data_IF_322338666807
#
_entry.id   IF_322338666807
#
_cell.length_a   1.000
_cell.length_b   1.000
_cell.length_c   1.000
_cell.angle_alpha   90.00
_cell.angle_beta   90.00
_cell.angle_gamma   90.00
#
_symmetry.space_group_name_H-M   'P 1'
#
loop_
_entity.id
_entity.type
_entity.pdbx_description
1 polymer ?
#
# COMPACT_ATOMS: atom_id res chain seq x y z
N UNK A 1 18.85 -4.96 7.62
CA UNK A 1 18.15 -4.66 9.11
C UNK A 1 18.99 -5.62 10.28
N UNK A 2 18.92 -6.77 10.68
CA UNK A 2 19.75 -7.60 11.57
C UNK A 2 21.14 -6.74 11.36
N UNK A 3 21.67 -6.98 10.32
CA UNK A 3 23.42 -6.21 10.42
C UNK A 3 23.18 -4.84 10.78
N UNK A 4 22.16 -3.95 10.87
CA UNK A 4 22.36 -2.14 11.00
C UNK A 4 22.15 -2.57 12.77
N UNK A 5 21.38 -3.19 13.09
CA UNK A 5 20.83 -3.76 14.21
C UNK A 5 22.56 -3.91 15.08
N UNK A 6 22.86 -5.12 14.89
CA UNK A 6 24.05 -5.51 15.39
C UNK A 6 25.46 -4.39 15.27
N UNK A 7 25.76 -4.04 14.16
CA UNK A 7 26.65 -2.47 13.97
C UNK A 7 25.94 -1.24 15.49
N UNK A 8 24.87 -0.99 15.31
CA UNK A 8 24.25 -0.16 16.32
C UNK A 8 24.39 -0.62 18.06
N UNK A 9 24.62 -1.99 17.94
CA UNK A 9 24.98 -2.99 19.39
C UNK A 9 23.66 -3.00 20.07
N UNK A 10 22.28 -2.82 19.03
CA UNK A 10 21.03 -2.70 19.61
C UNK A 10 21.02 -4.80 19.61
N UNK A 11 20.41 -5.26 20.92
CA UNK A 11 19.93 -6.25 21.00
C UNK A 11 18.58 -6.07 20.48
N UNK A 12 17.77 -6.61 19.23
CA UNK A 12 16.91 -5.99 18.75
C UNK A 12 16.57 -7.63 17.83
N UNK A 13 15.57 -8.31 18.17
CA UNK A 13 15.02 -9.33 17.09
C UNK A 13 14.30 -8.82 15.82
N UNK A 14 14.59 -8.88 14.95
CA UNK A 14 14.16 -9.24 13.82
C UNK A 14 13.59 -10.19 12.99
N UNK A 15 12.22 -10.62 12.86
CA UNK A 15 11.98 -11.95 12.34
C UNK A 15 10.72 -11.42 10.84
N UNK A 16 11.17 -11.86 9.82
CA UNK A 16 10.51 -12.18 8.77
C UNK A 16 9.76 -13.07 8.48
N UNK A 17 8.11 -12.52 8.25
CA UNK A 17 7.24 -13.13 8.21
C UNK A 17 6.72 -13.59 6.67
N UNK A 18 6.60 -14.33 5.98
CA UNK A 18 5.81 -14.78 5.06
C UNK A 18 4.27 -14.75 5.26
N UNK A 19 3.40 -14.34 5.00
CA UNK A 19 2.19 -14.00 5.36
C UNK A 19 1.24 -13.99 3.86
N UNK A 20 -0.13 -14.64 4.33
CA UNK A 20 -1.23 -15.09 3.35
C UNK A 20 -2.42 -14.03 3.26
N UNK A 21 -2.69 -13.38 2.38
CA UNK A 21 -3.78 -11.62 2.69
C UNK A 21 -5.18 -12.83 2.02
N UNK A 22 -6.11 -12.78 2.97
CA UNK A 22 -7.15 -13.48 2.78
C UNK A 22 -8.08 -11.97 1.68
N UNK A 23 -8.98 -12.46 0.24
CA UNK A 23 -9.76 -11.50 -0.01
C UNK A 23 -10.68 -12.16 -0.46
N UNK A 24 -11.68 -11.44 -1.10
CA UNK A 24 -13.25 -11.78 -1.02
C UNK A 24 -13.43 -12.70 -2.71
N UNK A 25 -13.69 -13.54 -3.28
CA UNK A 25 -14.11 -14.25 -4.30
C UNK A 25 -15.03 -13.14 -4.72
N UNK A 26 -15.60 -12.67 -3.96
CA UNK A 26 -16.79 -11.90 -5.29
C UNK A 26 -16.28 -10.39 -5.12
N UNK A 27 -15.52 -9.74 -4.66
CA UNK A 27 -14.34 -8.30 -4.99
C UNK A 27 -14.83 -8.35 -6.50
N UNK A 28 -15.56 -7.16 -6.85
CA UNK A 28 -15.79 -5.99 -8.33
C UNK A 28 -14.19 -6.19 -8.89
N UNK A 29 -13.35 -6.33 -7.78
CA UNK A 29 -11.76 -5.73 -8.31
C UNK A 29 -11.16 -7.52 -9.44
N UNK A 30 -11.54 -8.75 -8.56
CA UNK A 30 -11.11 -9.78 -9.18
C UNK A 30 -12.18 -10.74 -10.80
N UNK A 31 -13.61 -9.69 -10.94
CA UNK A 31 -13.84 -9.70 -11.59
C UNK A 31 -14.35 -8.85 -12.86
N UNK A 32 -13.66 -7.62 -12.69
CA UNK A 32 -13.24 -6.49 -13.82
C UNK A 32 -12.63 -7.69 -15.19
N UNK A 33 -12.93 -6.92 -15.88
CA UNK A 33 -12.29 -7.68 -17.50
C UNK A 33 -11.31 -6.48 -17.73
N UNK A 34 -11.17 -5.58 -16.89
CA UNK A 34 -9.97 -4.75 -17.19
C UNK A 34 -9.51 -4.14 -16.00
N UNK A 35 -8.36 -5.02 -15.64
CA UNK A 35 -7.49 -5.10 -14.25
C UNK A 35 -7.03 -3.74 -14.23
N UNK A 36 -6.59 -2.73 -13.40
CA UNK A 36 -5.72 -1.71 -13.06
C UNK A 36 -4.61 -1.44 -12.82
N UNK A 37 -3.90 -2.67 -11.82
CA UNK A 37 -2.59 -2.76 -11.08
C UNK A 37 -1.40 -3.05 -11.83
N UNK A 38 -1.14 -2.48 -11.64
CA UNK A 38 0.65 -2.43 -12.50
C UNK A 38 1.46 -3.09 -11.71
N UNK A 39 1.99 -4.01 -12.53
CA UNK A 39 3.12 -5.00 -12.17
C UNK A 39 4.35 -5.17 -13.33
N UNK A 40 5.43 -5.30 -12.67
CA UNK A 40 6.55 -5.70 -13.61
C UNK A 40 7.16 -4.37 -14.37
N UNK A 41 8.00 -4.51 -14.99
CA UNK A 41 8.92 -3.64 -16.03
C UNK A 41 7.90 -2.87 -16.79
N UNK A 42 8.10 -1.05 -16.96
CA UNK A 42 7.04 -0.59 -18.02
C UNK A 42 7.92 -0.87 -19.25
N UNK A 43 7.18 -0.79 -20.10
CA UNK A 43 7.02 -1.40 -21.42
C UNK A 43 6.66 -0.66 -22.34
N UNK A 44 7.49 -0.07 -23.75
CA UNK A 44 6.73 0.52 -25.18
C UNK A 44 5.87 -0.40 -25.45
N UNK A 45 5.18 0.01 -25.92
CA UNK A 45 3.57 0.00 -26.65
C UNK A 45 4.02 -1.12 -27.37
N UNK A 46 5.01 -1.48 -28.58
CA UNK A 46 5.17 -2.84 -29.26
C UNK A 46 5.61 -3.79 -28.46
N UNK A 47 6.33 -3.46 -27.30
CA UNK A 47 6.85 -4.88 -26.33
C UNK A 47 5.56 -5.29 -25.87
N UNK A 48 4.75 -4.17 -25.39
CA UNK A 48 3.48 -4.85 -24.67
C UNK A 48 2.15 -5.57 -25.79
N UNK A 49 2.20 -4.71 -26.86
CA UNK A 49 1.64 -5.72 -28.37
C UNK A 49 2.06 -7.26 -28.47
N UNK A 50 2.99 -7.03 -28.17
CA UNK A 50 3.98 -8.93 -28.90
C UNK A 50 4.08 -9.74 -27.53
N UNK A 51 3.71 -8.78 -26.18
CA UNK A 51 3.61 -9.87 -24.91
C UNK A 51 2.24 -10.51 -25.22
N UNK A 52 1.04 -9.15 -25.45
CA UNK A 52 -0.49 -10.06 -25.82
C UNK A 52 -0.50 -10.61 -26.52
N UNK A 53 0.23 -10.86 -27.05
CA UNK A 53 -0.33 -11.67 -28.55
C UNK A 53 0.34 -13.38 -28.39
N UNK A 54 1.10 -13.40 -27.20
CA UNK A 54 1.97 -14.97 -26.92
C UNK A 54 1.47 -14.51 -25.45
N UNK A 55 0.67 -14.25 -24.68
CA UNK A 55 -0.06 -14.98 -23.59
C UNK A 55 -1.22 -14.20 -23.07
N UNK A 56 -2.07 -14.63 -22.18
CA UNK A 56 -3.32 -14.50 -21.29
C UNK A 56 -2.90 -13.04 -20.87
N UNK A 57 -2.07 -12.14 -20.71
CA UNK A 57 -1.92 -11.05 -19.95
C UNK A 57 -2.70 -9.88 -20.47
N UNK A 58 -2.84 -9.24 -19.57
CA UNK A 58 -3.35 -8.05 -19.53
C UNK A 58 -2.55 -6.65 -19.56
N UNK A 59 -2.51 -5.90 -20.71
CA UNK A 59 -1.19 -4.64 -20.56
C UNK A 59 -2.16 -3.68 -21.15
N UNK A 60 -1.88 -2.30 -20.35
CA UNK A 60 -2.45 -1.09 -20.71
C UNK A 60 -1.41 0.12 -20.23
N UNK A 61 -1.87 0.92 -21.17
CA UNK A 61 -0.71 2.47 -20.56
C UNK A 61 -1.39 2.93 -19.39
N UNK A 62 -0.53 3.12 -18.76
CA UNK A 62 -0.28 3.61 -17.26
C UNK A 62 0.49 4.31 -16.49
N UNK A 63 1.26 5.64 -17.93
CA UNK A 63 1.98 6.47 -17.21
C UNK A 63 1.47 7.42 -18.68
N UNK A 64 1.18 8.77 -18.66
CA UNK A 64 0.46 9.65 -19.44
C UNK A 64 1.60 10.32 -20.97
N UNK A 65 2.67 10.02 -20.29
CA UNK A 65 3.90 10.54 -21.26
C UNK A 65 5.69 9.67 -20.44
N UNK A 66 5.89 9.73 -21.63
CA UNK A 66 7.61 8.87 -21.82
C UNK A 66 7.45 7.97 -23.07
N UNK A 67 8.87 6.82 -23.11
CA UNK A 67 8.63 6.04 -23.79
C UNK A 67 8.27 4.62 -23.35
N UNK A 68 8.27 4.36 -22.21
CA UNK A 68 8.01 3.27 -21.49
C UNK A 68 6.82 3.39 -20.75
N UNK A 69 5.41 3.48 -21.62
CA UNK A 69 4.42 4.00 -20.17
C UNK A 69 3.33 2.71 -20.74
N UNK A 70 3.73 1.54 -20.96
CA UNK A 70 2.99 0.45 -20.47
C UNK A 70 3.51 -0.84 -19.59
N UNK A 71 1.91 -1.07 -19.21
CA UNK A 71 2.76 -2.59 -18.00
C UNK A 71 1.81 -3.47 -18.36
N UNK A 72 2.40 -4.86 -17.35
CA UNK A 72 1.16 -5.71 -17.34
C UNK A 72 -0.03 -5.28 -16.30
N UNK A 73 -1.27 -5.34 -16.41
CA UNK A 73 -2.34 -5.00 -15.38
C UNK A 73 -2.83 -6.44 -14.56
N UNK A 74 -2.97 -6.46 -13.56
CA UNK A 74 -3.46 -7.38 -12.78
C UNK A 74 -4.82 -6.86 -12.13
N UNK A 75 -5.74 -7.95 -11.04
CA UNK A 75 -6.22 -7.20 -10.13
C UNK A 75 -6.12 -7.09 -8.89
N UNK A 76 -6.59 -6.32 -8.20
CA UNK A 76 -6.08 -5.84 -7.04
C UNK A 76 -7.42 -5.73 -6.01
N UNK A 77 -7.67 -6.74 -5.67
CA UNK A 77 -8.62 -6.80 -4.59
C UNK A 77 -8.45 -6.40 -3.08
N UNK A 78 -9.36 -5.98 -2.45
CA UNK A 78 -9.47 -5.47 -1.19
C UNK A 78 -9.22 -6.33 -0.21
N UNK A 79 -7.76 -6.53 0.66
CA UNK A 79 -7.69 -7.28 1.71
C UNK A 79 -8.28 -7.34 2.89
N UNK A 80 -9.04 -8.78 3.35
CA UNK A 80 -9.98 -8.54 4.53
C UNK A 80 -9.30 -9.61 5.87
N UNK A 81 -8.64 -10.38 5.63
CA UNK A 81 -7.86 -10.93 7.29
C UNK A 81 -6.03 -11.19 6.82
N UNK A 82 -5.32 -11.40 7.51
CA UNK A 82 -4.63 -11.97 7.44
C UNK A 82 -4.25 -13.17 8.07
N UNK A 83 -3.71 -14.25 7.55
CA UNK A 83 -4.10 -15.38 8.10
C UNK A 83 -3.56 -15.84 9.13
N UNK A 84 -1.92 -15.15 9.20
CA UNK A 84 -0.68 -15.09 10.41
C UNK A 84 -0.89 -14.49 11.19
N UNK A 85 -1.96 -13.47 11.16
CA UNK A 85 -2.55 -12.58 11.99
C UNK A 85 -2.44 -12.69 13.59
N UNK A 86 -2.72 -13.79 14.43
CA UNK A 86 -2.28 -14.05 15.67
C UNK A 86 -0.80 -14.30 15.90
N UNK A 87 0.03 -14.71 14.91
CA UNK A 87 1.69 -14.80 15.30
C UNK A 87 2.20 -13.30 14.87
N UNK A 88 1.43 -12.77 14.28
CA UNK A 88 1.92 -11.06 14.41
C UNK A 88 1.96 -10.34 15.58
N UNK A 89 0.45 -10.57 16.30
CA UNK A 89 0.52 -10.23 17.95
C UNK A 89 1.40 -10.33 18.44
N UNK A 90 1.27 -11.94 18.53
CA UNK A 90 2.75 -12.07 20.05
C UNK A 90 3.92 -11.56 19.35
N UNK A 91 4.44 -12.11 18.27
CA UNK A 91 5.98 -11.36 17.97
C UNK A 91 6.14 -9.57 18.15
N UNK A 92 4.91 -8.96 18.18
CA UNK A 92 4.78 -6.93 18.39
C UNK A 92 5.17 -7.26 19.89
N UNK A 93 4.29 -7.92 20.92
CA UNK A 93 3.90 -8.08 21.55
C UNK A 93 5.97 -8.30 22.86
N UNK A 94 6.57 -9.31 22.01
CA UNK A 94 7.87 -9.63 22.63
C UNK A 94 8.82 -8.42 22.25
N UNK A 95 8.20 -7.72 21.16
CA UNK A 95 8.98 -6.22 21.35
C UNK A 95 10.05 -6.61 19.84
N UNK A 96 9.47 -7.77 18.72
CA UNK A 96 10.76 -8.10 18.23
C UNK A 96 9.93 -6.56 16.73
N UNK A 97 11.28 -6.72 15.99
CA UNK A 97 10.99 -5.93 14.82
C UNK A 97 10.49 -7.03 13.74
N UNK A 98 9.60 -6.84 13.18
CA UNK A 98 8.71 -7.39 12.51
C UNK A 98 8.54 -6.82 11.14
N UNK A 99 8.96 -8.04 10.15
CA UNK A 99 8.57 -7.30 8.32
C UNK A 99 7.99 -8.52 8.15
N UNK A 100 6.59 -8.06 7.84
CA UNK A 100 5.02 -8.98 7.23
C UNK A 100 4.53 -8.33 6.59
N UNK A 101 3.78 -8.89 5.48
CA UNK A 101 2.70 -8.33 4.42
C UNK A 101 3.48 -7.50 3.11
N UNK A 102 4.74 -8.05 2.67
CA UNK A 102 5.81 -7.90 1.99
C UNK A 102 5.35 -8.01 0.29
N UNK A 103 4.48 -6.92 -0.72
CA UNK A 103 4.39 -6.88 -1.36
C UNK A 103 2.40 -7.00 -1.42
N UNK A 104 2.45 -6.93 -0.45
CA UNK A 104 0.89 -7.55 -0.10
C UNK A 104 0.37 -8.78 0.21
N UNK A 105 1.51 -9.55 0.48
CA UNK A 105 1.24 -10.63 1.27
C UNK A 105 0.41 -11.91 -0.05
N UNK A 106 0.51 -12.74 -0.07
CA UNK A 106 -0.02 -14.15 -0.88
C UNK A 106 -1.50 -14.45 -0.98
N UNK A 107 -2.31 -13.59 -1.92
CA UNK A 107 -3.57 -13.43 -2.05
C UNK A 107 -3.96 -14.98 -1.99
N UNK A 108 -5.18 -14.97 -1.34
CA UNK A 108 -5.93 -16.14 -0.99
C UNK A 108 -7.31 -15.86 -0.78
N UNK A 109 -8.36 -17.13 -1.15
CA UNK A 109 -9.49 -17.18 -0.55
C UNK A 109 -9.96 -18.08 0.39
N UNK A 110 -10.87 -17.99 1.24
CA UNK A 110 -11.37 -19.06 1.93
C UNK A 110 -12.49 -19.91 1.39
N UNK A 111 -11.81 -21.00 0.82
CA UNK A 111 -12.79 -22.40 0.83
C UNK A 111 -13.05 -23.47 1.50
N UNK A 112 -14.34 -23.14 2.44
CA UNK A 112 -14.45 -23.87 3.80
C UNK A 112 -13.49 -23.78 4.74
N UNK A 113 -12.79 -24.64 5.01
CA UNK A 113 -11.10 -24.70 6.14
C UNK A 113 -9.93 -24.58 5.40
N UNK A 114 -10.21 -24.29 4.19
CA UNK A 114 -9.03 -24.70 3.47
C UNK A 114 -9.00 -22.94 3.27
N UNK A 115 -7.56 -22.82 2.23
CA UNK A 115 -6.89 -21.67 1.68
C UNK A 115 -6.37 -22.21 0.00
N UNK A 116 -7.08 -21.27 -0.74
CA UNK A 116 -6.73 -21.52 -2.21
C UNK A 116 -5.79 -20.28 -2.84
N UNK A 117 -4.91 -20.12 -3.12
CA UNK A 117 -4.24 -19.28 -4.02
C UNK A 117 -5.30 -18.90 -5.15
N UNK A 118 -5.02 -17.29 -5.40
CA UNK A 118 -5.40 -16.68 -6.46
C UNK A 118 -4.86 -15.74 -6.99
N UNK A 119 -4.35 -15.66 -8.44
CA UNK A 119 -3.82 -14.59 -9.32
C UNK A 119 -4.30 -13.17 -9.18
N UNK A 120 -3.98 -12.43 -8.22
CA UNK A 120 -4.08 -11.28 -7.83
C UNK A 120 -2.75 -10.70 -7.25
N UNK A 121 -3.19 -9.20 -7.28
CA UNK A 121 -1.85 -8.49 -6.47
C UNK A 121 -2.23 -7.71 -5.51
N UNK A 122 -2.86 -8.10 -3.60
CA UNK A 122 -3.13 -6.86 -2.77
C UNK A 122 -2.63 -5.87 -2.76
N UNK A 123 -3.32 -4.45 -2.67
CA UNK A 123 -2.26 -3.36 -2.65
C UNK A 123 -1.91 -3.26 -1.15
N UNK A 124 -0.53 -3.25 -0.96
CA UNK A 124 0.45 -3.09 -0.18
C UNK A 124 -0.13 -2.08 1.22
N UNK A 125 -0.56 -1.43 0.69
CA UNK A 125 -0.66 0.33 1.37
C UNK A 125 -2.32 -0.39 2.55
N UNK A 126 -3.04 -0.86 1.63
CA UNK A 126 -3.80 -1.78 2.25
C UNK A 126 -3.63 -2.66 3.30
N UNK A 127 -3.23 -3.70 3.08
CA UNK A 127 -2.30 -4.40 3.42
C UNK A 127 -1.74 -4.06 5.45
N UNK A 128 -1.11 -3.15 4.74
CA UNK A 128 0.00 -2.01 5.89
C UNK A 128 -1.27 -1.41 6.95
N UNK A 129 -2.25 -0.84 6.45
CA UNK A 129 -2.94 -0.30 7.22
C UNK A 129 -3.91 -1.57 7.80
N UNK A 130 -4.16 -2.75 7.41
CA UNK A 130 -4.77 -4.08 7.77
C UNK A 130 -4.05 -4.06 9.12
N UNK A 131 -2.28 -4.81 8.90
CA UNK A 131 -1.49 -5.10 10.25
C UNK A 131 -1.93 -4.09 11.03
N UNK A 132 -1.19 -3.10 11.01
CA UNK A 132 -1.41 -1.87 11.72
C UNK A 132 -2.91 -1.92 12.82
N UNK A 133 -3.92 -1.74 12.21
CA UNK A 133 -5.02 -1.89 12.61
C UNK A 133 -5.32 -3.21 13.96
N UNK A 134 -5.08 -4.35 13.01
CA UNK A 134 -5.42 -6.09 13.66
C UNK A 134 -4.02 -5.40 14.93
N UNK A 135 -3.01 -5.23 14.82
CA UNK A 135 -2.26 -5.26 15.57
C UNK A 135 -2.43 -3.92 17.05
N UNK A 136 -3.42 -3.07 16.99
CA UNK A 136 -3.26 -2.07 17.53
C UNK A 136 -2.15 -0.98 17.28
N UNK A 137 -1.78 -0.35 16.20
CA UNK A 137 -0.63 0.47 16.12
C UNK A 137 -1.22 2.14 16.42
N UNK A 138 -0.41 2.77 17.10
CA UNK A 138 -0.76 4.22 17.39
C UNK A 138 -0.43 4.97 15.68
N UNK A 139 0.69 4.74 15.09
CA UNK A 139 0.99 5.51 13.65
C UNK A 139 1.20 4.20 12.69
N UNK A 140 0.29 4.86 11.51
CA UNK A 140 0.82 4.36 10.19
C UNK A 140 1.83 5.20 9.29
N UNK A 141 2.53 4.86 8.94
CA UNK A 141 3.64 5.68 8.34
C UNK A 141 4.02 5.01 6.67
N UNK A 142 3.52 5.70 5.82
CA UNK A 142 3.76 5.22 4.48
C UNK A 142 4.51 5.56 3.59
N UNK A 143 5.97 5.04 3.20
CA UNK A 143 6.64 5.71 2.31
C UNK A 143 6.67 5.08 1.24
N UNK A 144 7.10 6.86 0.42
CA UNK A 144 6.75 6.89 -1.02
C UNK A 144 8.15 7.84 -1.52
N UNK A 145 8.10 7.81 -2.60
CA UNK A 145 8.66 8.82 -4.12
C UNK A 145 8.00 10.44 -3.33
N UNK A 146 7.60 10.79 -3.14
CA UNK A 146 7.20 12.36 -2.35
C UNK A 146 7.36 12.87 -1.14
N UNK A 147 7.85 13.58 -0.94
CA UNK A 147 7.97 14.00 0.76
C UNK A 147 6.42 14.28 1.12
N UNK A 148 5.59 14.95 0.72
CA UNK A 148 4.25 15.54 0.49
C UNK A 148 3.37 14.87 0.01
N UNK A 149 1.87 14.64 0.49
CA UNK A 149 0.86 14.98 -0.79
C UNK A 149 0.62 16.01 -1.34
N UNK A 150 0.03 16.20 -2.54
CA UNK A 150 -0.36 17.05 -3.23
C UNK A 150 -1.40 17.20 -3.44
N UNK A 151 -1.71 18.62 -3.55
CA UNK A 151 -3.08 19.08 -4.31
C UNK A 151 -3.14 19.94 -6.07
N UNK A 152 -3.71 19.40 -6.78
CA UNK A 152 -3.32 19.81 -7.95
C UNK A 152 -2.48 19.44 -8.64
N UNK A 153 -1.86 18.05 -8.26
CA UNK A 153 -0.81 17.30 -8.83
C UNK A 153 -0.20 17.77 -10.31
N UNK A 154 0.97 17.99 -10.28
CA UNK A 154 1.02 18.48 -11.91
C UNK A 154 0.48 19.52 -12.84
N UNK A 155 -0.37 20.34 -12.00
CA UNK A 155 -0.75 21.83 -12.60
C UNK A 155 -0.09 23.06 -11.95
N UNK A 156 -0.32 23.84 -12.38
CA UNK A 156 0.33 25.47 -12.31
C UNK A 156 0.01 26.13 -10.86
N UNK A 157 -1.11 25.42 -10.18
CA UNK A 157 -1.55 25.87 -8.74
C UNK A 157 -1.36 24.52 -7.41
N UNK A 158 -0.53 23.53 -8.25
CA UNK A 158 0.16 22.60 -7.21
C UNK A 158 0.58 23.58 -5.99
N UNK A 159 0.17 22.19 -4.67
CA UNK A 159 0.53 22.85 -3.76
C UNK A 159 0.70 21.61 -2.33
N UNK A 160 1.65 21.35 -1.52
CA UNK A 160 1.88 20.93 -0.55
C UNK A 160 1.19 20.72 0.75
N UNK A 161 0.37 19.22 0.57
CA UNK A 161 -0.54 19.53 2.26
C UNK A 161 0.54 19.21 3.36
N UNK A 162 0.38 19.68 4.50
CA UNK A 162 1.23 19.51 5.34
C UNK A 162 0.66 18.55 6.42
N UNK A 163 -1.05 18.79 6.73
CA UNK A 163 -1.59 18.45 7.82
C UNK A 163 -3.19 18.30 7.28
N UNK A 164 -3.57 17.74 7.85
CA UNK A 164 -4.75 17.37 7.05
C UNK A 164 -5.78 16.56 8.42
N UNK A 165 -7.34 16.56 8.22
CA UNK A 165 -7.85 15.87 9.06
C UNK A 165 -9.05 14.73 8.47
N UNK A 166 -9.13 13.59 8.48
CA UNK A 166 -9.84 12.74 7.82
C UNK A 166 -11.12 13.50 6.73
N UNK A 167 -11.64 13.89 7.14
CA UNK A 167 -13.05 14.60 6.92
C UNK A 167 -12.49 15.15 5.72
N UNK A 168 -11.07 16.14 5.90
CA UNK A 168 -10.80 16.89 4.29
C UNK A 168 -10.03 15.74 3.26
N UNK A 169 -9.32 14.90 3.98
CA UNK A 169 -8.91 14.09 3.00
C UNK A 169 -10.18 12.91 2.21
N UNK A 170 -11.29 12.65 2.81
CA UNK A 170 -12.07 12.53 2.28
C UNK A 170 -13.12 12.91 1.30
N UNK A 171 -12.90 14.56 1.62
CA UNK A 171 -13.71 15.78 0.84
C UNK A 171 -12.30 15.57 -0.69
N UNK A 172 -11.55 15.80 -0.37
CA UNK A 172 -10.10 15.74 -1.25
C UNK A 172 -10.42 14.64 -2.37
N UNK A 173 -10.77 13.36 -1.50
CA UNK A 173 -11.27 12.14 -2.82
C UNK A 173 -12.15 12.14 -3.31
N UNK A 174 -12.99 12.82 -3.12
CA UNK A 174 -14.10 13.03 -4.19
C UNK A 174 -14.47 13.81 -5.04
N UNK A 175 -13.08 15.19 -4.98
CA UNK A 175 -12.84 16.05 -5.69
C UNK A 175 -12.02 15.19 -6.76
N UNK A 176 -11.15 14.38 -6.46
CA UNK A 176 -10.54 13.91 -7.24
C UNK A 176 -8.95 13.79 -7.58
N UNK A 177 -8.68 14.86 -6.39
CA UNK A 177 -7.66 15.25 -6.16
C UNK A 177 -6.18 14.16 -5.89
N UNK A 178 -6.77 13.13 -5.78
CA UNK A 178 -5.44 11.81 -5.70
C UNK A 178 -5.20 10.97 -7.09
N UNK A 179 -4.02 10.74 -7.32
CA UNK A 179 -4.03 9.61 -8.63
C UNK A 179 -3.96 8.97 -8.18
N UNK A 180 -5.43 7.85 -8.88
CA UNK A 180 -5.48 6.18 -8.85
C UNK A 180 -4.10 5.57 -9.19
N UNK A 181 -4.51 4.42 -8.31
CA UNK A 181 -3.01 3.29 -8.48
C UNK A 181 -1.93 3.67 -7.85
N UNK A 182 -1.60 4.93 -6.99
CA UNK A 182 -0.80 6.00 -6.30
C UNK A 182 -0.89 6.15 -5.45
N UNK A 183 -1.18 8.03 -5.43
CA UNK A 183 -1.54 8.63 -4.03
C UNK A 183 -2.94 8.10 -3.69
N UNK A 184 -4.22 7.65 -3.99
CA UNK A 184 -5.25 7.28 -3.63
C UNK A 184 -5.06 6.24 -2.81
N UNK A 185 -4.79 4.87 -3.00
CA UNK A 185 -4.26 4.03 -2.30
C UNK A 185 -3.92 4.27 -0.87
N UNK A 186 -3.10 5.11 -1.25
CA UNK A 186 -2.79 5.33 0.47
C UNK A 186 -3.27 6.05 0.91
N UNK A 187 -4.07 7.53 0.30
CA UNK A 187 -4.80 8.12 1.28
C UNK A 187 -6.36 7.46 1.80
N UNK A 188 -6.37 7.09 0.99
CA UNK A 188 -7.91 5.70 1.28
C UNK A 188 -7.36 4.32 2.68
N UNK A 189 -6.35 3.65 2.95
CA UNK A 189 -5.54 2.81 3.90
C UNK A 189 -4.98 3.90 5.11
N UNK A 190 -4.84 5.07 4.67
CA UNK A 190 -4.67 5.83 6.01
C UNK A 190 -6.10 6.21 6.29
N UNK A 191 -6.98 6.61 6.10
CA UNK A 191 -8.41 7.15 6.61
C UNK A 191 -8.91 5.62 6.90
N UNK A 192 -8.90 4.23 6.55
CA UNK A 192 -9.21 2.82 6.90
C UNK A 192 -8.44 2.76 8.46
N UNK A 193 -7.19 2.96 8.78
CA UNK A 193 -6.26 2.92 9.41
C UNK A 193 -6.80 3.75 10.90
N UNK A 194 -7.48 4.90 10.49
CA UNK A 194 -7.57 6.83 11.62
C UNK A 194 -9.17 5.93 11.78
N UNK A 195 -9.95 5.46 11.22
CA UNK A 195 -11.51 5.46 11.31
C UNK A 195 -11.74 3.77 12.56
N UNK A 196 -10.62 2.90 12.25
CA UNK A 196 -10.14 1.62 12.99
C UNK A 196 -10.03 1.93 14.47
N UNK A 197 -9.16 3.25 14.53
CA UNK A 197 -8.73 3.35 15.71
C UNK A 197 -7.88 4.22 15.79
N UNK A 198 -6.54 3.97 14.83
CA UNK A 198 -5.28 4.52 14.72
C UNK A 198 -4.92 5.82 15.14
N UNK A 199 -4.05 6.52 15.41
CA UNK A 199 -4.04 7.97 16.14
C UNK A 199 -3.34 8.84 15.24
N UNK A 200 -3.04 8.32 14.02
CA UNK A 200 -1.50 9.27 13.34
C UNK A 200 -1.25 8.57 11.79
N UNK A 201 -1.85 9.32 10.98
CA UNK A 201 -1.49 8.39 9.91
C UNK A 201 -0.67 9.62 9.02
N UNK A 202 0.97 8.89 8.51
CA UNK A 202 1.96 10.12 7.77
C UNK A 202 1.98 9.71 6.70
N UNK A 203 2.16 10.30 5.22
CA UNK A 203 2.89 10.00 4.03
C UNK A 203 4.28 10.71 3.77
N UNK A 204 5.26 9.80 3.31
CA UNK A 204 6.13 10.48 3.03
C UNK A 204 7.12 10.24 2.04
N UNK A 205 8.41 10.89 2.24
CA UNK A 205 9.84 10.20 1.58
C UNK A 205 10.49 9.02 2.63
N UNK A 206 11.08 7.95 2.04
CA UNK A 206 12.24 7.64 2.73
C UNK A 206 13.05 8.17 3.43
N UNK A 207 13.74 8.92 3.06
CA UNK A 207 14.35 9.72 3.61
C UNK A 207 14.07 11.01 4.59
N UNK A 208 12.51 11.46 4.34
CA UNK A 208 11.87 12.04 5.84
C UNK A 208 11.25 10.97 6.87
N UNK A 209 11.50 9.70 6.64
CA UNK A 209 10.71 9.02 7.13
C UNK A 209 11.06 9.57 8.95
N UNK A 210 12.13 9.59 9.26
CA UNK A 210 12.54 9.82 11.16
C UNK A 210 12.03 12.02 11.14
N UNK A 211 12.22 12.68 10.05
CA UNK A 211 11.90 13.71 10.64
C UNK A 211 9.96 13.88 10.71
N UNK A 212 9.14 13.12 9.67
CA UNK A 212 8.30 12.88 10.17
C UNK A 212 7.23 12.28 10.97
N UNK A 213 8.14 11.45 11.69
CA UNK A 213 7.63 10.52 12.90
C UNK A 213 7.99 11.87 14.12
N UNK A 214 8.91 12.97 13.91
CA UNK A 214 9.11 13.77 14.62
C UNK A 214 7.89 15.09 14.41
N UNK A 215 7.40 15.00 13.75
CA UNK A 215 6.16 16.02 13.23
C UNK A 215 7.12 17.28 12.34
N UNK A 216 8.03 16.51 11.55
CA UNK A 216 8.98 18.14 10.64
C UNK A 216 8.95 17.95 9.41
N UNK A 217 8.20 16.72 8.69
CA UNK A 217 8.19 16.48 7.33
C UNK A 217 6.99 15.76 7.38
N UNK A 218 6.54 15.43 5.83
CA UNK A 218 5.81 14.58 5.65
C UNK A 218 4.60 15.01 5.28
N UNK A 219 3.04 14.63 5.02
CA UNK A 219 1.70 15.09 5.29
C UNK A 219 0.85 14.18 6.64
N UNK A 220 0.83 14.69 7.64
CA UNK A 220 0.17 14.02 8.33
C UNK A 220 -1.17 14.29 8.61
N UNK A 221 -2.23 12.67 8.32
CA UNK A 221 -3.74 12.79 8.19
C UNK A 221 -3.70 12.41 9.88
N UNK A 222 -5.00 13.20 10.76
CA UNK A 222 -5.47 12.98 11.96
C UNK A 222 -6.70 12.63 11.87
N UNK A 223 -7.72 12.23 13.26
CA UNK A 223 -9.04 12.16 13.11
C UNK A 223 -9.67 13.24 13.05
N UNK A 224 -9.14 14.75 13.94
CA UNK A 224 -9.22 15.89 13.83
C UNK A 224 -8.37 16.82 13.51
#
# INVERSE_FOLDING_TARGET
LQNEFKKLKKNKKVVSLITQTVVSKKDPKLTETSPTKPIGPFLTEFEAKKLRNNTNHVFKKVKPTGRKTWSRVVPSPKPLEIVELDILKEFVQDSCLLIAGGGGGIPVIKNGSSFEGIDCVVDKDYVGALIAKSIGASVLLILTDVDKVKLNYGMSNESDLDAITVKTAKKLLKEGQFLEGSMKPKVLATIDFLESGGDMGIITSLDNALAALNGKAGTIISKN
#
